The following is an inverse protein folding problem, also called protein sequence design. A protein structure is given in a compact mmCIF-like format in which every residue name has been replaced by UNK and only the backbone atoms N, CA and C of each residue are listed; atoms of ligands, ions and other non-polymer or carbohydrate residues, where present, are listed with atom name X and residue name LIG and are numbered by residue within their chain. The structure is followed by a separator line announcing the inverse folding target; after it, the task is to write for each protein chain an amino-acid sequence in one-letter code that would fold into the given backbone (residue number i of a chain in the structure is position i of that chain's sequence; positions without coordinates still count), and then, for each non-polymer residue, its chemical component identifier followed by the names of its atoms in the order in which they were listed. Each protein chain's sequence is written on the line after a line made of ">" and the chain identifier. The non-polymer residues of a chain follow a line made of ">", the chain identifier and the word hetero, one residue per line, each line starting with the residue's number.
data_IF_807776658157
#
_entry.id   IF_807776658157
#
_cell.length_a   1.000
_cell.length_b   1.000
_cell.length_c   1.000
_cell.angle_alpha   90.00
_cell.angle_beta   90.00
_cell.angle_gamma   90.00
#
_symmetry.space_group_name_H-M   'P 1'
#
loop_
_entity.id
_entity.type
_entity.pdbx_description
1 polymer ?
#
# COMPACT_ATOMS: atom_id res chain seq x y z
N UNK A 1 7.07 -0.73 2.55
CA UNK A 1 5.60 0.37 3.01
C UNK A 1 5.02 -0.16 4.36
N UNK A 2 4.33 0.43 4.76
CA UNK A 2 3.66 0.35 5.79
C UNK A 2 2.12 0.76 5.51
N UNK A 3 1.03 -0.18 5.38
CA UNK A 3 -0.08 0.49 5.45
C UNK A 3 -1.59 -0.17 6.05
N UNK A 4 -2.89 0.84 6.59
CA UNK A 4 -3.43 0.49 7.12
C UNK A 4 -4.65 -0.28 6.08
N UNK A 5 -5.00 -0.98 6.12
CA UNK A 5 -6.43 -1.57 4.94
C UNK A 5 -7.86 -1.92 5.85
N UNK A 6 -8.67 -2.13 5.17
CA UNK A 6 -9.93 -2.53 5.64
C UNK A 6 -9.69 -3.97 5.64
N UNK A 7 -10.82 -4.31 6.76
CA UNK A 7 -11.01 -5.85 6.89
C UNK A 7 -9.93 -6.59 7.63
N UNK A 8 -9.78 -7.87 7.85
CA UNK A 8 -8.90 -8.64 8.24
C UNK A 8 -8.16 -9.29 7.45
N UNK A 9 -7.17 -9.41 7.11
CA UNK A 9 -5.97 -10.22 6.56
C UNK A 9 -5.23 -11.42 6.58
N UNK A 10 -5.43 -12.60 5.83
CA UNK A 10 -5.50 -13.99 6.33
C UNK A 10 -3.92 -14.42 6.71
N UNK A 11 -2.99 -13.32 6.02
CA UNK A 11 -1.56 -13.74 6.02
C UNK A 11 -0.41 -13.48 4.66
N UNK A 12 0.68 -13.56 5.01
CA UNK A 12 1.44 -13.15 3.99
C UNK A 12 0.98 -13.76 2.91
N UNK A 13 1.03 -12.80 1.40
CA UNK A 13 0.68 -13.33 -0.28
C UNK A 13 1.35 -12.02 -0.82
N UNK A 14 1.89 -12.73 -1.98
CA UNK A 14 2.37 -12.19 -3.53
C UNK A 14 0.76 -12.30 -4.25
N UNK A 15 0.35 -10.82 -4.62
CA UNK A 15 -0.71 -10.73 -5.93
C UNK A 15 -0.25 -9.99 -6.93
N UNK A 16 -0.48 -10.82 -8.11
CA UNK A 16 -0.03 -10.26 -9.69
C UNK A 16 -1.43 -10.02 -9.84
N UNK A 17 -1.32 -8.83 -11.01
CA UNK A 17 -1.84 -8.43 -11.84
C UNK A 17 -1.28 -7.44 -13.02
N UNK A 18 -2.44 -6.84 -13.85
CA UNK A 18 -1.67 -5.71 -14.82
C UNK A 18 -2.64 -4.70 -14.36
N UNK A 19 -2.07 -3.83 -14.86
CA UNK A 19 -2.46 -2.16 -14.58
C UNK A 19 -2.56 -1.36 -15.67
N UNK A 20 -3.40 -1.20 -15.68
CA UNK A 20 -3.69 -0.16 -17.27
C UNK A 20 -4.04 1.52 -16.27
N UNK A 21 -3.50 2.34 -16.96
CA UNK A 21 -3.81 3.43 -16.65
C UNK A 21 -4.94 4.59 -17.13
N UNK A 22 -5.99 5.39 -17.08
CA UNK A 22 -6.67 5.92 -17.80
C UNK A 22 -5.66 7.61 -17.83
N UNK A 23 -5.28 7.95 -18.43
CA UNK A 23 -4.44 9.17 -18.77
C UNK A 23 -5.58 10.52 -18.38
N UNK A 24 -7.28 10.74 -18.82
CA UNK A 24 -7.62 11.52 -18.79
C UNK A 24 -8.01 12.08 -16.95
N UNK A 25 -8.06 10.72 -16.53
CA UNK A 25 -8.55 10.97 -15.02
C UNK A 25 -7.36 9.99 -13.98
N UNK A 26 -6.16 10.14 -14.47
CA UNK A 26 -5.32 9.99 -13.64
C UNK A 26 -5.20 8.95 -12.94
N UNK A 27 -5.94 7.70 -13.05
CA UNK A 27 -6.62 6.65 -12.25
C UNK A 27 -6.35 5.75 -13.16
N UNK A 28 -5.89 4.09 -11.92
CA UNK A 28 -5.40 2.91 -12.78
C UNK A 28 -6.69 2.34 -12.23
N UNK A 29 -6.47 1.07 -13.27
CA UNK A 29 -7.29 -0.36 -12.56
C UNK A 29 -6.52 -1.47 -13.09
N UNK A 30 -6.97 -2.37 -12.20
CA UNK A 30 -6.15 -3.41 -12.17
C UNK A 30 -7.11 -4.80 -12.58
N UNK A 31 -6.25 -5.29 -13.62
CA UNK A 31 -6.96 -6.08 -14.43
C UNK A 31 -6.09 -7.71 -14.09
N UNK A 32 -7.02 -9.32 -14.19
CA UNK A 32 -6.29 -10.15 -13.89
C UNK A 32 -5.88 -10.85 -15.48
N UNK A 33 -4.86 -11.50 -15.29
CA UNK A 33 -4.47 -11.87 -17.21
C UNK A 33 -5.26 -12.29 -17.66
N UNK A 34 -6.57 -13.28 -17.21
CA UNK A 34 -7.63 -13.45 -17.72
C UNK A 34 -8.32 -12.73 -18.69
N UNK A 35 -8.51 -11.59 -17.61
CA UNK A 35 -9.30 -9.93 -17.79
C UNK A 35 -8.80 -8.90 -18.94
N UNK A 36 -7.29 -9.77 -19.51
CA UNK A 36 -6.55 -8.82 -20.65
C UNK A 36 -7.44 -9.00 -22.02
N UNK A 37 -7.75 -7.76 -22.77
CA UNK A 37 -8.21 -8.11 -24.42
C UNK A 37 -6.91 -7.26 -25.26
N UNK A 38 -7.36 -7.69 -26.64
CA UNK A 38 -6.55 -6.82 -27.37
C UNK A 38 -6.37 -5.36 -27.46
N UNK A 39 -6.98 -4.47 -26.51
CA UNK A 39 -7.03 -3.23 -25.99
C UNK A 39 -6.58 -2.84 -25.00
N UNK A 40 -5.81 -3.34 -24.41
CA UNK A 40 -5.20 -3.36 -23.01
C UNK A 40 -3.61 -3.88 -23.31
N UNK A 41 -3.15 -3.79 -24.86
CA UNK A 41 -1.84 -3.56 -24.66
C UNK A 41 -0.74 -2.66 -24.05
N UNK A 42 -1.21 -1.47 -23.72
CA UNK A 42 -0.99 -0.72 -22.72
C UNK A 42 -0.55 -1.16 -21.01
N UNK A 43 -1.70 -2.33 -20.53
CA UNK A 43 -1.41 -2.55 -19.28
C UNK A 43 -0.28 -3.09 -19.04
N UNK A 44 0.37 -2.71 -17.58
CA UNK A 44 1.94 -3.09 -17.75
C UNK A 44 1.64 -4.01 -15.79
N UNK A 45 2.69 -5.02 -16.48
CA UNK A 45 2.39 -6.11 -15.05
C UNK A 45 2.76 -5.98 -13.76
N UNK A 46 1.71 -5.96 -12.72
CA UNK A 46 2.68 -5.60 -11.30
C UNK A 46 2.10 -6.80 -10.34
N UNK A 47 3.34 -6.83 -8.91
CA UNK A 47 3.75 -7.75 -8.71
C UNK A 47 3.69 -7.01 -7.46
N UNK A 48 2.91 -7.30 -6.48
CA UNK A 48 2.78 -6.86 -4.54
C UNK A 48 2.97 -8.00 -3.79
N UNK A 49 3.98 -8.06 -2.45
CA UNK A 49 4.11 -8.50 -1.64
C UNK A 49 3.62 -7.77 -0.25
N UNK A 50 2.83 -8.60 0.50
CA UNK A 50 1.93 -7.89 1.72
C UNK A 50 2.19 -9.06 2.79
N UNK A 51 2.48 -8.56 4.22
CA UNK A 51 2.03 -9.39 5.69
C UNK A 51 1.27 -8.47 6.26
N UNK A 52 0.48 -9.37 7.00
CA UNK A 52 -0.22 -8.18 8.16
C UNK A 52 0.28 -8.62 9.19
N UNK A 53 1.01 -7.85 9.77
CA UNK A 53 1.52 -7.34 10.98
C UNK A 53 0.31 -7.20 12.45
N UNK A 54 -0.06 -6.61 12.57
CA UNK A 54 -1.61 -6.45 13.54
C UNK A 54 -2.83 -6.26 13.12
N UNK A 55 -3.77 -6.30 13.61
CA UNK A 55 -5.38 -5.99 13.16
C UNK A 55 -6.14 -5.64 14.31
N UNK A 56 -7.26 -4.95 14.39
CA UNK A 56 -8.61 -4.91 15.40
C UNK A 56 -9.80 -5.49 14.93
N UNK A 57 -9.66 -6.96 13.91
CA UNK A 57 -10.71 -7.21 13.09
C UNK A 57 -11.63 -6.53 12.39
N UNK A 58 -11.11 -5.12 12.16
CA UNK A 58 -12.29 -4.60 10.94
C UNK A 58 -11.17 -4.15 9.98
N UNK A 59 -9.81 -3.65 10.58
CA UNK A 59 -8.82 -2.99 10.22
C UNK A 59 -7.20 -3.51 9.98
N UNK A 60 -6.70 -3.72 9.21
CA UNK A 60 -5.42 -4.92 9.54
C UNK A 60 -4.05 -3.80 9.15
N UNK A 61 -3.10 -3.60 9.97
CA UNK A 61 -2.02 -3.04 9.58
C UNK A 61 -0.70 -4.12 8.97
N UNK A 62 -0.26 -3.58 7.54
CA UNK A 62 0.41 -4.29 6.28
C UNK A 62 1.18 -3.91 6.27
N UNK A 63 2.73 -4.73 6.16
CA UNK A 63 3.99 -4.29 5.74
C UNK A 63 3.85 -5.31 4.43
N UNK A 64 4.29 -4.08 3.57
CA UNK A 64 3.70 -4.20 1.74
C UNK A 64 5.03 -3.98 1.43
N UNK A 65 5.95 -4.92 0.32
CA UNK A 65 6.93 -4.83 -0.31
C UNK A 65 6.49 -4.64 -1.82
N UNK A 66 7.16 -3.47 -2.99
CA UNK A 66 6.90 -3.56 -3.81
C UNK A 66 7.80 -4.17 -4.90
N UNK A 67 7.29 -4.88 -5.78
CA UNK A 67 7.92 -5.77 -6.22
C UNK A 67 8.37 -4.99 -7.43
N UNK A 68 7.23 -3.96 -8.63
CA UNK A 68 7.38 -3.42 -9.28
C UNK A 68 6.90 -2.47 -8.63
N UNK A 69 7.16 -1.09 -9.03
CA UNK A 69 6.63 0.35 -8.34
C UNK A 69 5.76 1.09 -9.45
N UNK A 70 4.79 0.43 -10.10
CA UNK A 70 4.00 1.68 -10.91
C UNK A 70 3.32 2.58 -10.17
N UNK A 71 2.78 3.59 -10.63
CA UNK A 71 1.93 4.77 -10.54
C UNK A 71 0.45 3.99 -9.19
N UNK A 72 0.48 4.18 -8.33
CA UNK A 72 -0.93 3.95 -7.14
C UNK A 72 -1.10 2.43 -6.88
N UNK A 73 0.19 2.04 -7.27
CA UNK A 73 0.28 0.45 -7.70
C UNK A 73 -0.63 -0.53 -6.36
N UNK A 74 0.10 -0.19 -5.28
CA UNK A 74 -0.70 -0.55 -3.62
C UNK A 74 -1.63 -0.32 -3.20
N UNK A 75 -2.47 0.72 -3.90
CA UNK A 75 -3.50 1.42 -3.27
C UNK A 75 -4.61 0.78 -4.36
N UNK A 76 -4.26 0.77 -5.83
CA UNK A 76 -4.87 -0.07 -6.54
C UNK A 76 -5.05 -1.73 -6.47
N UNK A 77 -3.82 -1.88 -6.25
CA UNK A 77 -3.89 -3.70 -6.26
C UNK A 77 -4.80 -4.25 -4.47
N UNK A 78 -4.09 -3.82 -3.64
CA UNK A 78 -4.76 -4.09 -2.45
C UNK A 78 -6.48 -3.78 -2.66
N UNK A 79 -7.22 -2.85 -3.09
CA UNK A 79 -8.47 -2.36 -3.38
C UNK A 79 -9.18 -3.21 -4.07
N UNK A 80 -8.44 -3.98 -5.31
CA UNK A 80 -8.78 -5.06 -6.20
C UNK A 80 -9.03 -6.29 -4.88
N UNK A 81 -8.65 -6.24 -4.46
CA UNK A 81 -8.69 -8.03 -3.64
C UNK A 81 -9.66 -7.20 -2.30
N UNK A 82 -10.40 -6.94 -2.47
CA UNK A 82 -11.10 -5.99 -1.14
C UNK A 82 -10.44 -5.64 0.40
N UNK A 83 -8.97 -4.79 0.31
CA UNK A 83 -8.34 -4.57 1.37
C UNK A 83 -8.19 -3.40 1.24
N UNK A 84 -8.95 -2.56 0.41
CA UNK A 84 -8.57 -0.70 0.35
C UNK A 84 -7.80 -0.27 1.28
N UNK A 85 -6.91 0.88 1.09
CA UNK A 85 -6.21 1.67 1.95
C UNK A 85 -7.05 2.59 2.87
N UNK A 86 -7.33 2.57 4.42
CA UNK A 86 -8.15 3.87 4.81
C UNK A 86 -7.69 5.08 4.91
N UNK A 87 -8.77 6.31 4.65
CA UNK A 87 -8.57 6.98 3.57
C UNK A 87 -7.72 7.34 2.78
N UNK A 88 -8.27 6.26 2.18
CA UNK A 88 -7.88 6.77 0.37
C UNK A 88 -9.47 7.03 -0.61
N UNK A 89 -9.48 7.93 -0.54
CA UNK A 89 -10.45 8.78 -1.82
C UNK A 89 -10.36 8.50 -3.07
N UNK A 90 -9.71 7.77 -3.48
CA UNK A 90 -9.76 7.61 -4.89
C UNK A 90 -10.08 5.88 -5.06
N UNK A 91 -9.69 5.45 -4.44
CA UNK A 91 -9.68 4.02 -4.39
C UNK A 91 -10.26 2.96 -3.13
N UNK A 92 -10.07 4.34 -2.17
CA UNK A 92 -10.67 2.96 -0.86
C UNK A 92 -11.98 2.91 -1.01
N UNK A 93 -12.92 2.71 0.49
CA UNK A 93 -13.97 2.48 0.65
C UNK A 93 -14.58 3.76 1.63
N UNK A 94 -15.83 4.37 1.03
CA UNK A 94 -16.57 5.89 1.46
C UNK A 94 -16.89 5.46 3.07
N UNK A 95 -17.13 4.26 2.99
CA UNK A 95 -17.51 4.21 4.49
C UNK A 95 -16.42 4.12 5.49
N UNK A 96 -15.42 2.83 5.62
CA UNK A 96 -14.00 3.33 6.13
C UNK A 96 -13.29 4.63 6.55
N UNK A 97 -12.82 5.19 5.26
CA UNK A 97 -12.59 6.79 5.12
C UNK A 97 -13.56 7.73 6.18
N UNK A 98 -14.63 7.09 6.04
CA UNK A 98 -15.99 8.02 6.89
C UNK A 98 -15.44 7.60 8.59
N UNK A 99 -15.63 6.53 8.68
CA UNK A 99 -15.11 6.35 10.10
C UNK A 99 -13.47 6.70 10.54
N UNK A 100 -12.61 6.74 9.22
CA UNK A 100 -11.53 6.82 10.03
C UNK A 100 -11.32 8.24 10.11
N UNK A 101 -11.88 9.14 9.38
CA UNK A 101 -11.72 10.56 9.70
C UNK A 101 -12.36 10.92 11.08
N UNK A 102 -13.57 10.50 11.42
CA UNK A 102 -14.52 10.72 12.29
C UNK A 102 -13.73 10.44 13.68
N UNK A 103 -12.96 9.09 13.96
CA UNK A 103 -12.54 8.64 14.93
C UNK A 103 -11.16 9.01 14.83
N UNK A 104 -10.33 8.94 13.90
CA UNK A 104 -8.87 9.38 14.09
C UNK A 104 -8.13 10.55 13.44
N UNK A 105 -9.17 11.34 12.74
CA UNK A 105 -8.75 12.59 11.90
C UNK A 105 -7.88 12.04 10.84
N UNK A 106 -8.36 11.26 10.22
CA UNK A 106 -7.65 10.58 9.14
C UNK A 106 -8.03 11.49 7.57
N UNK A 107 -7.37 11.85 6.80
CA UNK A 107 -7.54 12.99 5.51
C UNK A 107 -7.09 12.28 4.54
N UNK A 108 -6.04 11.69 4.44
CA UNK A 108 -5.44 11.02 3.23
C UNK A 108 -5.46 9.25 3.19
N UNK A 109 -4.35 8.56 2.19
CA UNK A 109 -4.33 7.18 2.56
C UNK A 109 -3.43 6.77 3.63
N UNK A 110 -3.56 6.14 4.47
CA UNK A 110 -2.82 5.35 5.19
C UNK A 110 -2.02 4.35 4.73
N UNK A 111 -1.44 4.84 4.05
CA UNK A 111 -0.30 4.58 3.39
C UNK A 111 1.18 5.57 3.15
N UNK A 112 2.36 4.94 3.96
CA UNK A 112 3.51 4.68 4.66
C UNK A 112 4.99 4.59 4.23
N UNK A 113 5.47 5.26 3.20
CA UNK A 113 7.11 4.62 3.20
C UNK A 113 8.01 4.56 4.11
N UNK A 114 8.14 3.34 5.13
CA UNK A 114 8.28 3.46 6.37
C UNK A 114 9.90 3.14 6.19
N UNK A 115 10.50 2.28 5.21
CA UNK A 115 11.94 2.02 5.29
C UNK A 115 12.13 1.87 3.89
N UNK A 116 13.41 2.44 3.18
CA UNK A 116 14.12 2.16 2.00
C UNK A 116 15.48 1.26 2.00
N UNK A 117 15.76 0.45 1.66
CA UNK A 117 16.99 0.01 1.98
C UNK A 117 17.80 -0.14 0.12
N UNK A 118 19.16 0.72 0.64
CA UNK A 118 19.45 1.16 -0.89
C UNK A 118 20.20 -0.73 -1.62
N UNK A 119 20.53 -0.91 -2.90
CA UNK A 119 21.56 -2.13 -3.27
C UNK A 119 22.64 -2.01 -2.73
N UNK A 120 23.41 -2.72 -2.34
CA UNK A 120 24.92 -3.20 -1.89
C UNK A 120 25.30 -1.89 -3.82
N UNK A 121 25.17 -2.37 -4.89
CA UNK A 121 25.96 -2.12 -5.69
C UNK A 121 25.22 -1.03 -6.59
N UNK A 122 25.67 0.48 -6.26
CA UNK A 122 24.90 1.39 -6.80
C UNK A 122 25.68 2.20 -7.96
N UNK A 123 25.82 2.48 -8.89
CA UNK A 123 26.58 3.59 -10.01
C UNK A 123 26.76 4.96 -9.08
N UNK A 124 27.33 5.72 -9.61
CA UNK A 124 27.48 7.09 -9.47
C UNK A 124 26.46 7.86 -10.33
N UNK A 125 26.19 9.17 -9.58
CA UNK A 125 26.79 9.61 -8.57
C UNK A 125 26.43 9.02 -7.10
N UNK A 126 25.15 7.60 -7.07
CA UNK A 126 24.57 7.27 -5.98
C UNK A 126 25.42 6.62 -5.33
N UNK A 127 26.70 5.65 -5.72
CA UNK A 127 27.40 4.86 -5.35
C UNK A 127 27.92 4.94 -3.42
N UNK A 128 27.96 6.08 -3.11
CA UNK A 128 28.19 6.52 -1.99
C UNK A 128 26.91 6.12 -0.39
N UNK A 129 26.02 5.70 -1.13
CA UNK A 129 24.44 4.81 -0.47
C UNK A 129 24.13 3.40 -0.43
N UNK A 130 25.20 3.15 -1.21
CA UNK A 130 25.04 1.30 -1.46
C UNK A 130 25.04 0.60 -0.20
N UNK A 131 23.86 -0.47 -0.30
CA UNK A 131 23.65 -0.85 1.21
C UNK A 131 22.95 -0.33 2.64
N UNK A 132 22.79 1.40 2.14
CA UNK A 132 22.33 2.33 3.39
C UNK A 132 21.28 1.78 3.80
N UNK A 133 20.63 1.70 4.74
CA UNK A 133 19.14 1.71 5.53
C UNK A 133 18.44 3.58 5.57
N UNK A 134 17.64 3.21 5.05
CA UNK A 134 16.82 4.76 5.73
C UNK A 134 15.27 4.03 5.97
N UNK A 135 14.78 5.09 7.15
CA UNK A 135 13.28 4.59 7.85
C UNK A 135 12.82 6.09 8.14
N UNK A 136 12.08 6.36 8.10
CA UNK A 136 10.90 7.15 8.17
C UNK A 136 9.80 7.31 9.22
N UNK A 137 9.36 8.20 10.19
CA UNK A 137 8.55 8.05 11.28
C UNK A 137 6.68 8.46 10.49
N UNK A 138 6.11 7.45 10.46
CA UNK A 138 4.60 7.74 9.90
C UNK A 138 4.12 9.19 10.66
N UNK A 139 3.40 9.42 9.95
CA UNK A 139 2.64 10.98 10.42
C UNK A 139 1.79 10.73 11.41
N UNK A 140 1.24 11.44 12.45
CA UNK A 140 0.15 11.47 13.47
C UNK A 140 -0.52 10.74 13.24
N UNK A 141 -1.34 11.20 12.27
CA UNK A 141 -3.06 10.14 11.98
C UNK A 141 -2.38 8.94 11.44
N UNK A 142 -1.29 8.41 10.91
CA UNK A 142 -1.31 7.01 11.03
C UNK A 142 -1.04 6.55 12.24
N UNK A 143 -0.63 7.22 13.30
CA UNK A 143 0.27 6.57 14.38
C UNK A 143 -1.22 6.35 15.51
N UNK A 144 -2.06 7.96 15.30
CA UNK A 144 -3.46 7.77 15.83
C UNK A 144 -4.08 6.08 15.60
N UNK A 145 -4.36 5.95 13.95
CA UNK A 145 -5.43 5.11 13.52
C UNK A 145 -4.74 3.27 14.21
N UNK A 146 -3.15 3.35 13.72
CA UNK A 146 -2.44 2.34 13.99
C UNK A 146 -2.44 1.82 15.85
N UNK A 147 -2.68 2.88 16.48
CA UNK A 147 -2.53 2.32 18.07
C UNK A 147 -3.84 2.07 18.58
N UNK A 148 -4.98 2.06 17.77
CA UNK A 148 -6.18 1.28 17.56
C UNK A 148 -6.03 0.10 17.71
N UNK A 149 -5.16 -0.82 17.42
CA UNK A 149 -5.23 -2.00 16.94
C UNK A 149 -3.54 -2.90 18.10
N UNK A 150 -4.26 -3.96 18.72
CA UNK A 150 -3.34 -4.70 19.24
C UNK A 150 -2.30 -4.83 18.76
N UNK A 151 -1.42 -4.70 19.85
CA UNK A 151 0.22 -5.24 19.13
C UNK A 151 1.14 -4.30 18.07
N UNK A 152 0.53 -3.11 17.85
CA UNK A 152 0.92 -2.16 17.24
C UNK A 152 2.39 -1.72 16.94
N UNK A 153 2.45 -1.79 18.58
CA UNK A 153 3.98 -1.23 19.10
C UNK A 153 5.04 -2.27 18.72
N UNK A 154 4.85 -3.51 18.07
CA UNK A 154 5.73 -4.31 17.95
C UNK A 154 6.47 -3.70 16.83
N UNK A 155 5.39 -3.09 15.79
CA UNK A 155 5.50 -2.98 14.36
C UNK A 155 6.21 -1.65 14.12
N UNK A 156 5.55 -0.26 14.72
CA UNK A 156 5.81 1.09 15.25
C UNK A 156 5.80 1.41 15.72
N UNK A 157 7.14 2.22 16.55
CA UNK A 157 7.54 2.86 17.18
C UNK A 157 8.12 4.13 17.16
#
# INVERSE_FOLDING_TARGET
>A
ETGIVKGSVDGPKEIDGYLKKNEKTNQVTVLKANELCREDKDALPIRTQYRPLCSDGRHTLLEVKLITGRSHQIRAHLASIGHPIAGDYKYGDPAVNREARDKYAVQSQMLHAWRLVMPKELREPLAGLGGREFTAKPPEEFMRMAAGMPGYERFIS
#
